data_IF_799108868379
#
_entry.id   IF_799108868379
#
_cell.length_a   1.000
_cell.length_b   1.000
_cell.length_c   1.000
_cell.angle_alpha   90.00
_cell.angle_beta   90.00
_cell.angle_gamma   90.00
#
_symmetry.space_group_name_H-M   'P 1'
#
loop_
_entity.id
_entity.type
_entity.pdbx_description
1 polymer ?
#
# COMPACT_ATOMS: atom_id res chain seq x y z
N UNK A 1 6.60 2.77 -5.86
CA UNK A 1 5.86 1.75 -5.33
C UNK A 1 7.54 0.91 -5.12
N UNK A 2 7.68 0.08 -4.16
CA UNK A 2 9.18 -0.35 -3.73
C UNK A 2 8.76 -1.94 -4.06
N UNK A 3 10.06 -2.23 -4.16
CA UNK A 3 10.11 -4.29 -4.95
C UNK A 3 9.61 -4.86 -3.87
N UNK A 4 9.90 -4.56 -2.44
CA UNK A 4 9.48 -5.41 -1.02
C UNK A 4 8.35 -5.64 -1.06
N UNK A 5 7.23 -4.65 -1.26
CA UNK A 5 6.23 -4.85 -1.37
C UNK A 5 5.26 -5.24 -2.76
N UNK A 6 5.32 -5.27 -4.11
CA UNK A 6 5.18 -5.66 -4.88
C UNK A 6 4.77 -6.77 -5.14
N UNK A 7 5.47 -8.41 -4.44
CA UNK A 7 4.87 -9.54 -4.47
C UNK A 7 3.44 -9.69 -3.71
N UNK A 8 3.83 -9.11 -2.18
CA UNK A 8 2.89 -8.80 -1.17
C UNK A 8 1.21 -8.28 -1.60
N UNK A 9 1.78 -6.87 -2.13
CA UNK A 9 0.34 -6.20 -2.70
C UNK A 9 -0.02 -7.32 -4.10
N UNK A 10 0.23 -7.35 -4.54
CA UNK A 10 -0.13 -8.57 -5.52
C UNK A 10 -1.10 -9.90 -5.20
N UNK A 11 -0.68 -10.14 -3.77
CA UNK A 11 -1.50 -11.19 -2.81
C UNK A 11 -2.62 -10.84 -2.10
N UNK A 12 -2.94 -9.27 -2.19
CA UNK A 12 -4.09 -8.81 -1.47
C UNK A 12 -5.27 -8.59 -2.80
N UNK A 13 -6.10 -8.42 -1.84
CA UNK A 13 -7.39 -8.64 -2.90
C UNK A 13 -7.75 -7.07 -3.14
N UNK A 14 -8.65 -7.18 -4.80
CA UNK A 14 -8.90 -6.05 -5.74
C UNK A 14 -9.14 -4.89 -4.84
N UNK A 15 -9.78 -4.65 -3.99
CA UNK A 15 -10.61 -3.43 -3.10
C UNK A 15 -9.08 -3.13 -2.26
N UNK A 16 -8.38 -4.03 -1.88
CA UNK A 16 -7.80 -3.45 -0.91
C UNK A 16 -6.08 -2.91 -1.92
N UNK A 17 -6.35 -3.28 -2.79
CA UNK A 17 -5.23 -3.29 -3.84
C UNK A 17 -5.34 -1.89 -4.20
N UNK A 18 -6.39 -1.93 -4.71
CA UNK A 18 -6.92 -0.25 -5.02
C UNK A 18 -6.63 1.00 -4.22
N UNK A 19 -7.08 0.62 -2.69
CA UNK A 19 -6.83 1.35 -1.63
C UNK A 19 -5.55 1.51 -1.31
N UNK A 20 -4.59 0.48 -1.31
CA UNK A 20 -3.62 0.84 -1.06
C UNK A 20 -2.43 1.23 -2.09
N UNK A 21 -3.12 1.48 -3.32
CA UNK A 21 -2.07 1.76 -4.43
C UNK A 21 -1.28 3.22 -4.34
N UNK A 22 -2.44 4.08 -4.01
CA UNK A 22 -1.80 5.69 -3.91
C UNK A 22 -0.89 5.65 -2.78
N UNK A 23 -1.27 5.36 -1.39
CA UNK A 23 -0.16 5.00 -0.22
C UNK A 23 1.17 4.01 -0.62
N UNK A 24 1.16 3.15 -1.26
CA UNK A 24 2.44 2.69 -1.25
C UNK A 24 3.06 2.85 -2.43
N UNK A 25 2.35 3.54 -3.52
CA UNK A 25 3.15 4.84 -4.56
C UNK A 25 3.89 5.77 -3.91
N UNK A 26 4.03 6.12 -3.06
CA UNK A 26 5.31 7.17 -2.55
C UNK A 26 6.22 6.38 -2.29
N UNK A 27 7.22 7.03 -2.83
CA UNK A 27 8.65 6.51 -2.42
C UNK A 27 9.22 6.55 -1.17
N UNK A 28 8.84 7.34 -0.44
CA UNK A 28 9.32 7.72 0.96
C UNK A 28 8.06 7.09 1.58
N UNK A 29 7.68 5.96 1.19
CA UNK A 29 6.33 5.31 2.26
C UNK A 29 7.06 4.81 3.99
N UNK A 30 6.70 5.52 5.10
CA UNK A 30 7.12 4.79 5.96
C UNK A 30 7.40 3.97 6.84
N UNK A 31 6.46 3.08 5.99
CA UNK A 31 6.10 1.12 6.49
C UNK A 31 5.07 1.09 7.44
N UNK A 32 4.29 3.00 7.32
CA UNK A 32 3.15 2.94 8.54
C UNK A 32 1.84 3.71 8.24
N UNK A 33 0.83 3.32 8.33
CA UNK A 33 -0.24 4.17 8.07
C UNK A 33 -0.63 4.62 9.17
N UNK A 34 -1.45 5.58 8.87
CA UNK A 34 -2.07 6.97 9.79
C UNK A 34 -3.82 6.55 9.95
N UNK A 35 -4.18 6.92 10.77
CA UNK A 35 -5.84 5.77 11.25
C UNK A 35 -6.50 6.82 10.27
N UNK A 36 -6.39 8.17 9.25
CA UNK A 36 -7.30 8.32 8.28
C UNK A 36 -6.96 7.19 7.04
N UNK A 37 -6.12 6.76 6.95
CA UNK A 37 -6.41 5.70 5.75
C UNK A 37 -6.40 4.23 6.39
N UNK A 38 -6.65 4.11 7.54
CA UNK A 38 -7.63 3.00 8.08
C UNK A 38 -9.29 3.15 8.12
N UNK A 39 -9.45 3.93 8.55
CA UNK A 39 -10.91 4.50 8.46
C UNK A 39 -11.79 3.90 7.60
#
# INVERSE_FOLDING_TARGET
MHPRFQTAFAQLADNLQSALAPILADHHFPAMLTAEQVS
#
